data_IF_504854427883
#
_entry.id   IF_504854427883
#
_cell.length_a   1.000
_cell.length_b   1.000
_cell.length_c   1.000
_cell.angle_alpha   90.00
_cell.angle_beta   90.00
_cell.angle_gamma   90.00
#
_symmetry.space_group_name_H-M   'P 1'
#
loop_
_entity.id
_entity.type
_entity.pdbx_description
1 polymer ?
#
# COMPACT_ATOMS: atom_id res chain seq x y z
N UNK A 1 11.20 13.06 -4.25
CA UNK A 1 10.39 12.94 -3.34
C UNK A 1 11.29 13.46 -1.55
N UNK A 2 11.20 14.55 -1.18
CA UNK A 2 12.23 14.77 0.20
C UNK A 2 11.31 14.10 1.12
N UNK A 3 12.12 13.60 1.87
CA UNK A 3 11.89 13.02 3.02
C UNK A 3 12.31 13.42 4.15
N UNK A 4 12.28 13.85 5.47
CA UNK A 4 12.65 14.19 6.32
C UNK A 4 13.32 13.59 7.28
N UNK A 5 14.49 13.55 7.56
CA UNK A 5 15.20 12.68 8.38
C UNK A 5 14.60 11.90 9.31
N UNK A 6 13.30 12.91 10.23
CA UNK A 6 12.77 12.71 11.58
C UNK A 6 11.77 12.23 11.35
N UNK A 7 10.93 11.83 10.10
CA UNK A 7 10.07 10.69 9.64
C UNK A 7 10.28 9.19 10.34
N UNK A 8 8.91 8.84 10.18
CA UNK A 8 8.77 7.39 11.24
C UNK A 8 7.80 6.89 10.19
N UNK A 9 8.52 5.45 9.37
CA UNK A 9 8.18 4.45 8.73
C UNK A 9 6.79 3.71 9.69
N UNK A 10 5.73 3.48 8.78
CA UNK A 10 4.90 2.31 9.43
C UNK A 10 5.11 0.75 8.68
N UNK A 11 4.91 -0.23 9.03
CA UNK A 11 5.01 -1.58 8.28
C UNK A 11 3.81 -2.33 9.18
N UNK A 12 2.62 -2.21 8.03
CA UNK A 12 1.58 -2.78 8.93
C UNK A 12 1.54 -4.38 8.72
N UNK A 13 2.23 -4.92 7.94
CA UNK A 13 2.35 -6.31 7.98
C UNK A 13 3.82 -7.06 7.67
N UNK A 14 4.50 -6.49 8.83
CA UNK A 14 5.94 -6.71 8.59
C UNK A 14 6.41 -7.99 8.12
N UNK A 15 5.39 -8.93 8.63
CA UNK A 15 5.99 -10.57 8.40
C UNK A 15 7.24 -11.27 9.16
N UNK A 16 8.16 -11.32 8.23
CA UNK A 16 9.81 -11.45 8.82
C UNK A 16 10.84 -10.14 8.83
N UNK A 17 9.80 -9.29 8.75
CA UNK A 17 10.79 -7.93 8.47
C UNK A 17 12.10 -7.37 7.66
N UNK A 18 11.61 -7.96 6.28
CA UNK A 18 12.32 -7.73 5.04
C UNK A 18 12.64 -6.06 4.54
N UNK A 19 11.93 -5.59 5.23
CA UNK A 19 11.84 -4.29 4.63
C UNK A 19 12.76 -3.40 6.12
N UNK A 20 12.59 -4.26 6.95
CA UNK A 20 13.11 -3.15 8.39
C UNK A 20 14.66 -2.78 8.20
N UNK A 21 15.16 -3.74 7.56
CA UNK A 21 17.18 -3.03 7.39
C UNK A 21 17.21 -2.11 6.79
N UNK A 22 16.00 -1.96 5.60
CA UNK A 22 15.87 -0.34 4.94
C UNK A 22 15.34 1.10 5.66
N UNK A 23 15.06 0.57 6.74
CA UNK A 23 14.01 2.00 7.37
C UNK A 23 14.92 2.51 8.47
N UNK A 24 14.92 3.80 8.80
CA UNK A 24 16.08 4.32 9.46
C UNK A 24 14.72 4.71 11.03
N UNK A 25 13.99 4.80 10.99
CA UNK A 25 12.87 5.05 11.98
C UNK A 25 11.60 3.87 11.61
N UNK A 26 10.97 3.33 12.21
CA UNK A 26 9.75 2.36 12.28
C UNK A 26 9.14 2.05 12.92
N UNK A 27 7.68 1.55 12.99
CA UNK A 27 7.13 0.87 13.79
C UNK A 27 6.22 -0.09 12.92
N UNK A 28 6.99 -1.56 13.43
CA UNK A 28 6.45 -2.55 12.76
C UNK A 28 5.53 -3.53 13.10
N UNK A 29 4.58 -3.52 12.26
CA UNK A 29 3.61 -4.70 13.07
C UNK A 29 2.87 -5.83 12.35
N UNK A 30 2.36 -7.12 12.72
CA UNK A 30 1.95 -8.21 12.04
C UNK A 30 1.36 -9.22 13.21
N UNK A 31 0.56 -9.45 12.55
CA UNK A 31 -0.61 -10.65 13.56
C UNK A 31 0.03 -11.72 14.06
N UNK A 32 1.00 -12.01 13.05
CA UNK A 32 1.66 -13.31 13.49
C UNK A 32 3.19 -13.04 13.06
N UNK A 33 3.95 -12.09 13.65
CA UNK A 33 5.42 -11.75 13.63
C UNK A 33 6.25 -12.71 13.78
N UNK A 34 7.04 -12.85 12.99
CA UNK A 34 8.79 -13.79 12.84
C UNK A 34 10.04 -13.11 12.96
N UNK A 35 10.14 -11.94 13.59
CA UNK A 35 10.93 -11.23 13.99
C UNK A 35 10.41 -10.67 14.78
N UNK A 36 11.86 -10.50 16.22
CA UNK A 36 11.27 -9.94 17.56
C UNK A 36 11.05 -8.40 17.25
N UNK A 37 11.57 -7.48 16.48
CA UNK A 37 11.20 -5.74 16.03
C UNK A 37 10.16 -5.52 15.99
N UNK A 38 9.05 -6.71 15.90
CA UNK A 38 7.79 -6.79 15.36
C UNK A 38 7.12 -7.24 16.28
N UNK A 39 6.07 -6.15 16.40
CA UNK A 39 5.14 -5.92 17.32
C UNK A 39 4.13 -6.70 17.08
N UNK A 40 3.37 -7.72 17.80
CA UNK A 40 2.14 -8.56 17.33
C UNK A 40 0.52 -7.47 17.64
N UNK A 41 0.34 -7.24 16.37
CA UNK A 41 -0.82 -6.59 16.65
C UNK A 41 -1.42 -6.60 15.39
N UNK A 42 -2.82 -7.02 15.55
CA UNK A 42 -4.01 -6.51 14.26
C UNK A 42 -4.10 -5.25 13.67
N UNK A 43 -3.60 -4.81 12.66
CA UNK A 43 -3.17 -3.36 11.88
C UNK A 43 -4.85 -2.58 11.86
N UNK A 44 -5.73 -3.10 11.74
CA UNK A 44 -6.88 -2.86 11.51
C UNK A 44 -7.79 -2.70 13.10
N UNK A 45 -6.98 -2.82 14.22
CA UNK A 45 -7.34 -2.59 15.33
C UNK A 45 -6.43 -1.38 16.49
N UNK A 46 -4.77 -1.02 15.41
CA UNK A 46 -4.05 -0.62 15.81
C UNK A 46 -4.90 1.03 16.32
N UNK A 47 -4.44 1.55 16.59
CA UNK A 47 -4.50 3.23 17.34
C UNK A 47 -3.58 4.03 17.53
N UNK A 48 -3.51 5.37 17.01
CA UNK A 48 -2.56 6.23 17.09
C UNK A 48 -3.17 7.57 17.25
N UNK A 49 -2.66 8.50 17.70
CA UNK A 49 -2.53 10.00 17.37
C UNK A 49 -1.78 10.51 16.39
N UNK A 50 -0.86 10.28 15.72
CA UNK A 50 0.05 10.29 15.01
C UNK A 50 -0.51 10.09 13.52
N UNK A 51 -0.37 11.40 12.87
CA UNK A 51 -1.22 11.23 11.11
C UNK A 51 -0.30 11.12 10.25
N UNK A 52 1.20 11.51 10.34
CA UNK A 52 2.27 11.57 9.36
C UNK A 52 3.50 10.81 9.19
N UNK A 53 2.78 9.31 9.50
CA UNK A 53 3.43 8.28 9.03
C UNK A 53 3.82 8.38 7.60
N UNK A 54 5.04 7.78 6.90
CA UNK A 54 5.32 6.84 5.67
C UNK A 54 4.85 5.44 5.78
N UNK A 55 3.57 5.05 5.40
CA UNK A 55 3.10 3.41 5.88
C UNK A 55 3.92 3.20 4.12
N UNK A 56 4.42 1.55 4.39
CA UNK A 56 5.40 1.33 3.58
C UNK A 56 4.75 -0.22 3.42
N UNK A 57 4.85 -1.38 2.64
CA UNK A 57 4.55 -2.63 2.81
C UNK A 57 3.84 -3.22 1.60
N UNK A 58 3.22 -4.27 1.90
CA UNK A 58 3.05 -5.74 1.28
C UNK A 58 1.31 -5.78 2.20
N UNK A 59 0.47 -5.19 2.25
CA UNK A 59 -0.51 -6.49 3.05
C UNK A 59 -0.60 -6.92 2.77
N UNK A 60 -2.09 -8.24 3.09
CA UNK A 60 -2.87 -8.86 3.12
C UNK A 60 -4.03 -8.93 1.71
N UNK A 61 -4.57 -9.72 0.95
CA UNK A 61 -4.80 -8.85 -0.35
C UNK A 61 -6.32 -8.93 0.23
N UNK A 62 -6.28 -10.32 0.51
CA UNK A 62 -8.10 -11.00 1.08
C UNK A 62 -8.90 -11.22 -0.27
N UNK A 63 -10.27 -11.71 -0.17
CA UNK A 63 -10.77 -12.09 -1.50
C UNK A 63 -11.45 -10.31 -2.15
N UNK A 64 -11.10 -10.29 -3.41
CA UNK A 64 -11.63 -9.29 -4.39
C UNK A 64 -10.19 -7.64 -3.66
N UNK A 65 -9.37 -8.34 -3.07
CA UNK A 65 -8.20 -7.17 -2.69
C UNK A 65 -8.90 -6.38 -1.61
N UNK A 66 -10.56 -6.60 -0.77
CA UNK A 66 -11.03 -6.02 0.04
C UNK A 66 -9.75 -6.13 1.05
N UNK A 67 -9.19 -6.60 2.43
CA UNK A 67 -8.45 -6.84 2.93
C UNK A 67 -7.24 -5.25 2.65
N UNK A 68 -6.81 -5.53 1.42
CA UNK A 68 -5.68 -4.25 1.16
C UNK A 68 -6.51 -3.13 0.72
N UNK A 69 -7.61 -3.28 0.55
CA UNK A 69 -8.51 -1.77 0.64
C UNK A 69 -8.65 -1.31 1.96
N UNK A 70 -9.06 -2.31 3.05
CA UNK A 70 -9.08 -2.17 4.76
C UNK A 70 -7.80 -1.27 5.42
N UNK A 71 -6.43 -1.85 4.84
CA UNK A 71 -5.50 -1.67 5.27
C UNK A 71 -4.95 -0.34 4.47
N UNK A 72 -5.30 0.32 3.17
CA UNK A 72 -5.18 1.56 2.61
C UNK A 72 -6.13 2.36 3.35
N UNK A 73 -7.14 2.16 3.60
CA UNK A 73 -8.34 3.18 3.94
C UNK A 73 -7.94 3.50 5.82
N UNK A 74 -7.53 2.34 6.37
CA UNK A 74 -6.82 2.70 7.78
C UNK A 74 -5.20 3.67 7.80
N UNK A 75 -4.70 3.24 7.10
CA UNK A 75 -3.44 4.12 6.53
C UNK A 75 -4.07 5.59 6.18
N UNK A 76 -4.52 5.56 5.51
CA UNK A 76 -5.02 6.81 5.22
C UNK A 76 -5.25 7.93 6.22
N UNK A 77 -5.52 7.36 7.68
CA UNK A 77 -5.83 7.37 8.69
C UNK A 77 -4.81 8.35 9.62
N UNK A 78 -3.70 7.26 9.04
CA UNK A 78 -2.07 7.84 10.09
C UNK A 78 -1.80 8.46 9.51
N UNK A 79 -1.41 8.43 8.16
CA UNK A 79 -0.16 8.68 7.01
C UNK A 79 -0.59 9.98 6.06
N UNK A 80 0.81 10.48 5.89
CA UNK A 80 0.93 10.93 4.31
C UNK A 80 1.18 11.11 3.20
N UNK A 81 2.14 9.42 3.77
CA UNK A 81 2.20 8.97 2.41
C UNK A 81 2.13 7.29 2.57
N UNK A 82 1.68 6.47 1.44
CA UNK A 82 0.99 5.24 1.40
C UNK A 82 1.69 4.20 0.31
N UNK A 83 2.68 3.67 0.31
CA UNK A 83 3.39 3.14 -0.67
C UNK A 83 3.46 1.12 -0.08
N UNK A 84 2.55 0.93 -1.29
CA UNK A 84 1.99 0.00 -0.86
C UNK A 84 2.40 -1.17 -2.63
N UNK A 85 2.71 -2.73 -1.86
CA UNK A 85 2.50 -3.75 -2.89
C UNK A 85 1.54 -4.30 -3.15
N UNK A 86 0.04 -4.05 -3.96
CA UNK A 86 -1.20 -4.56 -4.05
C UNK A 86 -1.10 -5.16 -5.64
N UNK A 87 -1.93 -6.15 -5.28
CA UNK A 87 -2.78 -6.28 -6.98
C UNK A 87 -2.83 -5.17 -8.00
N UNK A 88 -2.91 -6.05 -9.66
CA UNK A 88 -2.72 -4.78 -10.47
C UNK A 88 -4.01 -4.36 -10.31
N UNK A 89 -5.38 -5.53 -9.80
CA UNK A 89 -6.79 -4.56 -9.59
C UNK A 89 -6.65 -3.09 -8.99
N UNK A 90 -6.16 -2.61 -8.23
CA UNK A 90 -5.76 -1.62 -7.70
C UNK A 90 -5.80 -0.64 -8.77
N UNK A 91 -5.22 -0.98 -9.94
CA UNK A 91 -4.92 -0.01 -11.18
C UNK A 91 -6.24 0.54 -11.82
N UNK A 92 -7.62 -0.34 -11.48
CA UNK A 92 -8.98 -0.43 -12.00
C UNK A 92 -9.69 0.62 -11.22
N UNK A 93 -10.50 1.37 -11.91
CA UNK A 93 -11.38 2.31 -10.89
C UNK A 93 -12.64 1.84 -10.41
N UNK A 94 -12.48 0.57 -10.25
CA UNK A 94 -14.08 -0.41 -9.29
C UNK A 94 -12.95 -0.52 -8.04
N UNK A 95 -11.93 -0.28 -8.40
CA UNK A 95 -11.48 -0.70 -6.61
C UNK A 95 -10.31 0.94 -6.21
N UNK A 96 -10.09 1.86 -7.18
CA UNK A 96 -9.78 2.95 -6.57
C UNK A 96 -10.53 4.16 -5.71
N UNK A 97 -11.91 3.28 -6.36
CA UNK A 97 -13.03 4.66 -6.17
C UNK A 97 -13.24 4.14 -4.69
N UNK A 98 -12.78 3.40 -3.91
CA UNK A 98 -12.95 2.59 -2.51
C UNK A 98 -11.73 3.35 -2.16
N UNK A 99 -10.75 3.62 -2.68
CA UNK A 99 -9.87 4.55 -1.44
C UNK A 99 -9.98 5.58 -0.91
N UNK A 100 -9.55 5.94 0.20
CA UNK A 100 -9.58 7.71 0.74
C UNK A 100 -9.42 8.67 -0.58
N UNK A 101 -10.56 9.89 -0.43
CA UNK A 101 -10.10 10.28 -1.58
C UNK A 101 -9.00 11.56 -1.45
N UNK A 102 -9.05 11.39 -0.21
CA UNK A 102 -7.80 12.79 0.23
C UNK A 102 -5.57 12.14 -0.14
N UNK A 103 -6.29 11.32 -1.05
CA UNK A 103 -4.85 10.57 -1.29
C UNK A 103 -4.83 11.02 -3.22
N UNK A 104 -3.91 11.56 -3.59
CA UNK A 104 -3.19 11.04 -5.18
C UNK A 104 -2.65 10.23 -5.15
N UNK A 105 -2.65 9.62 -6.90
CA UNK A 105 -1.51 8.33 -6.73
C UNK A 105 -0.51 9.41 -7.41
N UNK A 106 0.42 9.44 -6.89
CA UNK A 106 1.90 10.17 -7.19
C UNK A 106 2.43 9.09 -8.19
N UNK A 107 2.68 8.06 -8.24
CA UNK A 107 3.56 6.78 -9.19
C UNK A 107 3.43 5.35 -8.83
N UNK A 108 3.27 4.93 -9.52
CA UNK A 108 3.31 3.41 -9.89
C UNK A 108 4.68 2.01 -10.63
N UNK A 109 4.22 1.23 -10.06
CA UNK A 109 5.57 0.53 -10.68
C UNK A 109 4.90 -1.13 -10.81
N UNK A 110 4.62 -1.42 -12.45
CA UNK A 110 4.44 -3.00 -12.51
C UNK A 110 5.91 -3.70 -11.72
N UNK A 111 5.01 -4.75 -11.08
CA UNK A 111 6.11 -5.71 -10.45
C UNK A 111 6.60 -6.87 -11.29
N UNK A 112 7.53 -7.53 -11.65
CA UNK A 112 7.32 -9.35 -12.39
C UNK A 112 7.11 -10.15 -11.40
N UNK A 113 6.23 -11.20 -11.94
CA UNK A 113 5.41 -12.28 -11.49
C UNK A 113 6.22 -13.39 -11.21
N UNK A 114 7.67 -12.94 -11.03
CA UNK A 114 8.35 -14.32 -10.73
C UNK A 114 8.91 -14.53 -9.42
N UNK A 115 8.23 -13.94 -8.57
CA UNK A 115 8.10 -14.19 -7.09
C UNK A 115 7.49 -15.85 -6.76
N UNK A 116 8.36 -16.01 -5.50
CA UNK A 116 7.16 -17.49 -4.78
C UNK A 116 6.56 -17.38 -3.87
N UNK A 117 5.82 -17.90 -3.28
CA UNK A 117 5.31 -17.72 -2.14
C UNK A 117 6.33 -18.41 -1.21
N UNK A 118 5.97 -18.83 -0.23
CA UNK A 118 6.93 -19.00 1.41
C UNK A 118 6.87 -20.90 1.35
N UNK A 119 5.95 -20.99 0.59
CA UNK A 119 6.20 -22.93 0.35
C UNK A 119 6.54 -23.26 -1.17
N UNK A 120 7.65 -22.01 -1.55
CA UNK A 120 8.14 -22.56 -3.31
C UNK A 120 7.66 -22.25 -4.30
N UNK A 121 5.75 -21.98 -4.37
CA UNK A 121 5.60 -22.20 -5.80
C UNK A 121 5.34 -20.66 -5.65
N UNK A 122 5.22 -20.25 -7.47
CA UNK A 122 5.04 -19.72 -8.12
C UNK A 122 3.83 -18.60 -7.33
N UNK A 123 3.76 -16.71 -7.68
CA UNK A 123 2.92 -16.10 -7.47
C UNK A 123 1.73 -16.01 -9.00
N UNK A 124 0.51 -16.52 -8.64
CA UNK A 124 -0.11 -16.65 -9.77
C UNK A 124 -0.96 -14.73 -9.78
N UNK A 125 -0.78 -14.03 -8.87
CA UNK A 125 -1.08 -12.61 -8.83
C UNK A 125 -0.46 -11.78 -9.40
N UNK A 126 -0.49 -11.21 -10.25
CA UNK A 126 0.02 -9.48 -10.70
C UNK A 126 0.51 -8.45 -9.71
N UNK A 127 1.19 -7.51 -9.29
CA UNK A 127 1.47 -7.07 -8.27
C UNK A 127 1.83 -5.47 -9.22
N UNK A 128 1.53 -4.50 -8.39
CA UNK A 128 1.88 -3.20 -8.76
C UNK A 128 2.46 -2.65 -7.42
N UNK A 129 3.59 -1.76 -7.41
CA UNK A 129 4.01 -1.21 -6.29
C UNK A 129 3.89 0.27 -6.69
N UNK A 130 2.64 1.03 -5.68
CA UNK A 130 1.53 2.33 -5.59
C UNK A 130 2.47 3.34 -4.89
N UNK A 131 2.67 4.39 -4.94
CA UNK A 131 2.99 5.30 -4.30
C UNK A 131 2.14 6.06 -4.11
N UNK A 132 0.76 6.35 -2.87
CA UNK A 132 0.10 7.21 -3.22
C UNK A 132 0.34 9.12 -2.03
N UNK A 133 0.14 9.94 -2.09
CA UNK A 133 0.26 10.99 -1.10
C UNK A 133 -0.84 12.14 -1.09
N UNK A 134 -0.77 12.15 -0.01
CA UNK A 134 -1.99 13.01 1.00
C UNK A 134 -2.12 14.32 0.00
N UNK A 135 -3.67 14.58 0.09
CA UNK A 135 -3.17 15.65 -0.85
C UNK A 135 -2.99 17.06 -0.09
N UNK A 136 -2.28 18.19 -0.41
CA UNK A 136 -1.93 19.32 0.71
C UNK A 136 -1.07 18.60 1.14
N UNK A 137 -0.27 17.89 1.92
CA UNK A 137 0.53 17.22 2.99
C UNK A 137 1.86 17.73 1.86
N UNK A 138 3.13 18.06 2.48
CA UNK A 138 4.73 18.31 2.15
C UNK A 138 5.12 17.37 1.54
N UNK A 139 4.04 16.15 0.64
CA UNK A 139 5.08 15.58 -0.61
C UNK A 139 3.92 15.52 -1.40
N UNK A 140 2.94 16.44 -1.62
CA UNK A 140 2.51 16.63 -2.69
C UNK A 140 2.88 17.29 -3.82
N UNK A 141 2.90 16.34 -4.52
CA UNK A 141 3.78 17.19 -5.93
C UNK A 141 2.78 17.85 -7.06
N UNK A 142 1.46 17.64 -6.95
CA UNK A 142 0.44 18.07 -7.65
C UNK A 142 0.23 16.78 -9.41
N UNK A 143 1.12 15.89 -8.96
CA UNK A 143 0.44 14.72 -9.72
C UNK A 143 -0.16 13.58 -8.91
N UNK A 144 -1.38 13.31 -9.98
CA UNK A 144 -2.65 12.43 -9.48
C UNK A 144 -2.76 11.66 -10.70
N UNK A 145 -2.50 10.55 -11.08
CA UNK A 145 -2.55 9.82 -11.83
C UNK A 145 -3.84 9.13 -11.54
N UNK A 146 -4.88 8.89 -10.16
CA UNK A 146 -6.24 8.01 -9.92
C UNK A 146 -6.83 8.47 -11.21
N UNK A 147 -7.30 7.37 -11.37
CA UNK A 147 -8.75 7.48 -12.18
C UNK A 147 -9.98 7.89 -10.93
N UNK A 148 -10.25 8.98 -11.77
CA UNK A 148 -11.73 9.79 -10.77
C UNK A 148 -12.92 9.23 -11.83
N UNK A 149 -13.32 8.65 -12.68
CA UNK A 149 -14.42 8.15 -13.44
C UNK A 149 -13.97 6.15 -13.94
N UNK A 150 -15.31 5.54 -14.10
CA UNK A 150 -15.20 4.18 -15.17
C UNK A 150 -14.67 5.09 -16.42
N UNK A 151 -13.27 4.63 -17.14
CA UNK A 151 -13.35 3.99 -18.32
C UNK A 151 -14.43 3.35 -19.07
N UNK A 152 -14.87 4.28 -20.43
CA UNK A 152 -15.88 4.21 -21.47
C UNK A 152 -14.92 2.35 -22.07
N UNK A 153 -16.37 1.84 -22.23
CA UNK A 153 -16.08 0.28 -22.49
C UNK A 153 -16.32 0.73 -24.02
N UNK A 154 -15.03 0.78 -25.17
CA UNK A 154 -15.02 0.84 -26.28
C UNK A 154 -14.59 -0.33 -26.90
N UNK A 155 -13.87 -1.11 -26.00
CA UNK A 155 -13.37 -2.21 -26.99
C UNK A 155 -12.99 -3.35 -25.92
N UNK A 156 -13.59 -4.39 -26.69
CA UNK A 156 -13.70 -5.80 -25.13
C UNK A 156 -12.75 -6.34 -24.80
N UNK A 157 -11.29 -5.80 -25.46
CA UNK A 157 -9.69 -5.95 -25.18
C UNK A 157 -9.36 -5.33 -24.13
N UNK A 158 -9.80 -4.43 -24.02
CA UNK A 158 -9.70 -3.38 -22.68
C UNK A 158 -10.03 -3.95 -21.29
N UNK A 159 -10.53 -4.89 -21.53
CA UNK A 159 -10.90 -5.86 -19.96
C UNK A 159 -10.06 -6.70 -19.86
N UNK A 160 -8.69 -6.31 -19.69
CA UNK A 160 -7.62 -7.31 -19.59
C UNK A 160 -6.80 -7.05 -18.29
N UNK A 161 -7.01 -6.52 -17.24
CA UNK A 161 -7.01 -6.07 -15.83
C UNK A 161 -6.84 -7.28 -15.25
#
# INVERSE_FOLDING_TARGET
MDIPEDVIYLEPSAGGGSFLDLLPRYVALDIAPEDERIEKQDYLKYETEKTDFITIGNPPFGKRSKLAIDFFNKAAKMSDVIAFIVPVSFMKWSVQKNLDFNFALNSYTYLEPESFSSNGEPYSVRTVFQVWVKKGSQYDNGINLRLTKQPPISHPDFEIW
#
